data_IF_645169030286
#
_entry.id   IF_645169030286
#
_cell.length_a   1.000
_cell.length_b   1.000
_cell.length_c   1.000
_cell.angle_alpha   90.00
_cell.angle_beta   90.00
_cell.angle_gamma   90.00
#
_symmetry.space_group_name_H-M   'P 1'
#
loop_
_entity.id
_entity.type
_entity.pdbx_description
1 polymer ?
#
# COMPACT_ATOMS: atom_id res chain seq x y z
N UNK A 1 -12.39 18.20 -23.50
CA UNK A 1 -11.11 17.13 -22.56
C UNK A 1 -10.70 17.42 -21.54
N UNK A 2 -10.27 18.54 -21.05
CA UNK A 2 -9.60 18.58 -20.32
C UNK A 2 -10.43 18.48 -18.57
N UNK A 3 -11.92 19.17 -18.49
CA UNK A 3 -12.61 18.61 -17.67
C UNK A 3 -12.37 16.55 -17.22
N UNK A 4 -12.08 15.63 -18.44
CA UNK A 4 -12.46 14.46 -18.17
C UNK A 4 -10.69 14.13 -17.19
N UNK A 5 -9.55 14.60 -17.80
CA UNK A 5 -8.51 14.17 -16.83
C UNK A 5 -8.57 14.61 -15.47
N UNK A 6 -8.92 15.52 -15.09
CA UNK A 6 -9.61 16.34 -13.97
C UNK A 6 -9.90 15.48 -12.68
N UNK A 7 -11.49 14.62 -13.30
CA UNK A 7 -12.20 14.06 -13.07
C UNK A 7 -11.65 12.94 -12.34
N UNK A 8 -10.25 12.61 -13.34
CA UNK A 8 -10.10 11.20 -13.08
C UNK A 8 -8.81 10.94 -12.46
N UNK A 9 -7.75 12.01 -11.99
CA UNK A 9 -7.23 12.41 -11.21
C UNK A 9 -8.28 12.63 -9.59
N UNK A 10 -8.71 13.07 -9.72
CA UNK A 10 -9.70 13.48 -8.39
C UNK A 10 -9.95 11.88 -7.92
N UNK A 11 -11.06 11.12 -8.80
CA UNK A 11 -10.94 9.75 -8.64
C UNK A 11 -10.03 8.74 -7.69
N UNK A 12 -8.96 9.20 -8.42
CA UNK A 12 -7.91 8.53 -8.00
C UNK A 12 -7.13 8.69 -6.56
N UNK A 13 -7.15 10.39 -6.30
CA UNK A 13 -6.94 11.10 -5.15
C UNK A 13 -7.52 10.41 -3.86
N UNK A 14 -9.09 10.46 -3.77
CA UNK A 14 -10.15 10.25 -3.05
C UNK A 14 -9.91 8.12 -2.63
N UNK A 15 -10.06 7.77 -3.98
CA UNK A 15 -9.25 6.01 -3.80
C UNK A 15 -8.29 5.95 -2.84
N UNK A 16 -7.19 6.59 -3.07
CA UNK A 16 -5.96 6.81 -2.16
C UNK A 16 -6.29 6.88 -0.89
N UNK A 17 -6.94 8.17 -0.71
CA UNK A 17 -7.53 8.90 0.65
C UNK A 17 -8.35 7.74 1.64
N UNK A 18 -8.81 7.09 1.07
CA UNK A 18 -9.86 5.67 1.94
C UNK A 18 -8.73 4.62 2.43
N UNK A 19 -8.44 4.70 1.10
CA UNK A 19 -7.35 3.20 1.28
C UNK A 19 -6.31 3.54 2.57
N UNK A 20 -5.54 4.76 2.52
CA UNK A 20 -5.01 5.12 4.00
C UNK A 20 -5.82 5.55 5.04
N UNK A 21 -6.56 5.45 5.16
CA UNK A 21 -7.82 5.89 6.12
C UNK A 21 -7.92 3.87 6.96
N UNK A 22 -8.33 3.20 5.85
CA UNK A 22 -8.56 1.95 5.79
C UNK A 22 -6.95 1.11 6.46
N UNK A 23 -5.73 1.21 6.07
CA UNK A 23 -4.49 1.34 6.57
C UNK A 23 -4.57 1.27 8.38
N UNK A 24 -4.61 2.82 8.45
CA UNK A 24 -4.86 3.51 9.52
C UNK A 24 -5.86 2.23 10.75
N UNK A 25 -6.68 2.01 10.79
CA UNK A 25 -7.88 1.64 11.22
C UNK A 25 -7.70 0.33 11.57
N UNK A 26 -6.99 -0.20 10.12
CA UNK A 26 -6.32 -1.81 10.63
C UNK A 26 -4.80 -1.75 11.14
N UNK A 27 -4.37 -0.69 11.38
CA UNK A 27 -2.82 -0.98 12.06
C UNK A 27 -2.95 -1.64 13.04
N UNK A 28 -3.78 -2.02 14.34
CA UNK A 28 -3.51 -2.83 15.18
C UNK A 28 -3.29 -3.99 15.29
N UNK A 29 -4.06 -4.75 13.92
CA UNK A 29 -4.18 -6.30 13.88
C UNK A 29 -2.82 -6.39 13.23
N UNK A 30 -2.08 -7.37 13.73
CA UNK A 30 -0.32 -7.50 13.06
C UNK A 30 -1.06 -9.30 12.27
N UNK A 31 -1.14 -8.67 10.81
CA UNK A 31 -1.28 -9.90 9.42
C UNK A 31 -0.77 -11.12 9.88
N UNK A 32 -0.86 -12.05 9.25
CA UNK A 32 0.17 -13.21 8.60
C UNK A 32 1.49 -12.91 8.02
N UNK A 33 3.20 -13.28 8.17
CA UNK A 33 4.03 -12.72 7.87
C UNK A 33 4.28 -13.13 6.50
N UNK A 34 3.59 -15.11 6.43
CA UNK A 34 3.44 -15.49 4.57
C UNK A 34 2.99 -13.83 3.87
N UNK A 35 1.34 -14.23 4.14
CA UNK A 35 0.65 -12.69 3.48
C UNK A 35 1.24 -11.75 3.52
N UNK A 36 1.75 -11.12 4.32
CA UNK A 36 2.62 -9.73 4.53
C UNK A 36 3.61 -9.85 3.26
N UNK A 37 4.16 -10.83 3.19
CA UNK A 37 5.49 -11.03 2.42
C UNK A 37 4.86 -11.22 1.15
N UNK A 38 4.15 -11.83 0.28
CA UNK A 38 3.73 -11.61 -0.97
C UNK A 38 2.52 -10.52 -1.35
N UNK A 39 1.72 -9.87 -0.07
CA UNK A 39 1.40 -8.71 -0.16
C UNK A 39 2.49 -7.66 -0.72
N UNK A 40 3.53 -8.01 0.36
CA UNK A 40 4.94 -6.89 0.13
C UNK A 40 5.78 -7.04 -1.59
N UNK A 41 6.23 -7.93 -1.77
CA UNK A 41 6.37 -8.34 -3.01
C UNK A 41 5.28 -7.95 -4.65
N UNK A 42 4.37 -8.03 -4.35
CA UNK A 42 3.23 -7.93 -5.22
C UNK A 42 3.12 -6.39 -5.54
N UNK A 43 3.02 -5.44 -3.90
CA UNK A 43 2.79 -4.41 -4.34
C UNK A 43 4.18 -3.49 -4.22
N UNK A 44 5.50 -4.03 -4.49
CA UNK A 44 6.89 -3.77 -4.88
C UNK A 44 7.11 -3.71 -6.51
N UNK A 45 6.93 -4.56 -6.88
CA UNK A 45 6.29 -5.46 -8.28
C UNK A 45 5.38 -4.28 -9.23
N UNK A 46 4.51 -3.68 -8.64
CA UNK A 46 3.28 -3.26 -9.15
C UNK A 46 4.04 -1.49 -8.63
N UNK A 47 4.91 -1.29 -7.94
CA UNK A 47 5.24 0.33 -7.76
C UNK A 47 6.01 0.51 -9.01
N UNK A 48 6.70 -0.49 -9.84
CA UNK A 48 7.86 -1.11 -10.70
C UNK A 48 6.71 -0.38 -11.61
N UNK A 49 5.82 -1.29 -11.75
CA UNK A 49 4.92 -1.30 -12.93
C UNK A 49 4.25 0.38 -12.93
N UNK A 50 3.90 0.95 -11.97
CA UNK A 50 3.18 2.05 -11.83
C UNK A 50 4.02 3.22 -12.49
N UNK A 51 5.27 3.03 -12.18
CA UNK A 51 6.37 3.67 -12.60
C UNK A 51 6.46 4.03 -13.93
N UNK A 52 6.68 2.84 -14.45
CA UNK A 52 7.11 1.98 -15.94
C UNK A 52 5.86 3.19 -16.66
N UNK A 53 4.50 3.34 -15.71
CA UNK A 53 3.07 3.73 -16.66
C UNK A 53 2.98 4.93 -16.07
N UNK A 54 4.30 5.78 -15.18
CA UNK A 54 3.73 7.13 -15.28
C UNK A 54 2.31 7.83 -13.86
N UNK A 55 1.90 6.68 -13.41
CA UNK A 55 0.29 6.61 -12.48
C UNK A 55 1.07 6.93 -11.47
N UNK A 56 0.66 8.00 -10.84
CA UNK A 56 1.47 8.28 -9.26
C UNK A 56 0.62 8.24 -8.48
N UNK A 57 -0.58 7.81 -8.63
CA UNK A 57 -1.40 7.88 -7.25
C UNK A 57 -1.41 5.94 -7.23
N UNK A 58 -1.22 5.05 -8.23
CA UNK A 58 -1.16 3.66 -7.92
C UNK A 58 0.57 3.63 -7.59
N UNK A 59 1.76 4.51 -7.70
CA UNK A 59 3.32 4.52 -7.14
C UNK A 59 3.31 4.86 -5.89
N UNK A 60 2.33 5.49 -4.97
CA UNK A 60 2.13 6.17 -4.03
C UNK A 60 1.41 5.10 -3.02
N UNK A 61 0.71 4.19 -3.90
CA UNK A 61 0.26 3.34 -2.53
C UNK A 61 0.76 2.06 -2.75
N UNK A 62 1.34 1.68 -4.06
CA UNK A 62 2.47 0.35 -3.44
C UNK A 62 3.35 0.46 -2.99
N UNK A 63 4.50 1.47 -3.04
CA UNK A 63 5.25 1.77 -2.64
C UNK A 63 4.84 1.83 -0.93
N UNK A 64 3.85 2.60 -0.46
CA UNK A 64 3.70 2.54 1.21
C UNK A 64 3.16 1.49 1.38
N UNK A 65 2.30 0.47 0.34
CA UNK A 65 2.00 -1.04 1.00
C UNK A 65 3.35 -1.93 1.26
N UNK A 66 4.09 -1.67 0.25
CA UNK A 66 5.60 -2.32 0.75
C UNK A 66 6.00 -2.12 1.94
N UNK A 67 6.28 -0.55 2.46
CA UNK A 67 6.37 -0.62 3.63
C UNK A 67 5.77 -1.07 4.45
N UNK A 68 4.75 -0.51 4.18
CA UNK A 68 3.35 -1.11 5.97
C UNK A 68 3.64 -3.25 5.60
N UNK A 69 4.42 -3.69 4.64
CA UNK A 69 4.16 -4.98 4.84
C UNK A 69 5.69 -5.35 5.59
N UNK A 70 6.58 -4.83 5.32
CA UNK A 70 7.80 -4.82 5.85
C UNK A 70 7.57 -4.62 7.45
N UNK A 71 7.01 -3.56 7.86
CA UNK A 71 7.01 -2.99 9.18
C UNK A 71 6.05 -4.06 9.93
N UNK A 72 5.12 -4.81 9.11
CA UNK A 72 3.86 -5.78 9.50
C UNK A 72 4.88 -7.26 9.42
N UNK A 73 5.81 -7.23 8.60
CA UNK A 73 6.85 -8.63 9.56
C UNK A 73 7.46 -8.40 10.33
N UNK A 74 8.70 -6.95 10.46
CA UNK A 74 8.93 -6.57 11.64
C UNK A 74 8.00 -6.63 12.96
N UNK A 75 6.81 -6.26 13.00
CA UNK A 75 6.16 -6.36 14.49
C UNK A 75 6.01 -8.14 14.39
N UNK A 76 5.34 -8.49 13.63
CA UNK A 76 5.16 -9.80 13.97
C UNK A 76 6.42 -10.84 14.50
N UNK A 77 7.48 -10.80 14.08
CA UNK A 77 8.87 -11.42 14.45
C UNK A 77 8.89 -10.55 15.98
N UNK A 78 9.13 -9.26 16.27
CA UNK A 78 9.42 -8.44 17.60
C UNK A 78 8.19 -9.07 18.36
N UNK A 79 6.78 -9.28 17.76
CA UNK A 79 5.85 -9.71 19.11
C UNK A 79 6.20 -11.04 19.68
N UNK A 80 6.70 -11.99 18.61
CA UNK A 80 6.96 -13.31 19.13
C UNK A 80 8.14 -13.65 19.72
N UNK A 81 8.42 -12.62 19.90
CA UNK A 81 10.42 -13.38 20.48
C UNK A 81 9.87 -12.33 22.46
N UNK A 82 8.46 -11.69 22.55
CA UNK A 82 8.44 -11.33 24.09
C UNK A 82 6.98 -12.27 24.52
N UNK A 83 6.11 -13.77 23.71
CA UNK A 83 5.56 -14.48 24.22
C UNK A 83 6.48 -16.19 24.18
#
# INVERSE_FOLDING_TARGET
MIGGLYMLESLGLMGMIFILLGWIISFKTIPDPKLSTLYGLGSFLLTIHAYLLGDMVFIVLNALATIISVVNIIRWFSKRKHE
#
